data_IF_780176054853
#
_entry.id   IF_780176054853
#
_cell.length_a   1.000
_cell.length_b   1.000
_cell.length_c   1.000
_cell.angle_alpha   90.00
_cell.angle_beta   90.00
_cell.angle_gamma   90.00
#
_symmetry.space_group_name_H-M   'P 1'
#
loop_
_entity.id
_entity.type
_entity.pdbx_description
1 polymer ?
#
# COMPACT_ATOMS: atom_id res chain seq x y z
N UNK A 1 15.98 -16.87 3.23
CA UNK A 1 15.56 -16.43 4.45
C UNK A 1 15.45 -15.42 5.42
N UNK A 2 17.00 -15.20 6.14
CA UNK A 2 17.85 -14.35 6.64
C UNK A 2 17.49 -12.82 6.28
N UNK A 3 17.94 -12.78 5.06
CA UNK A 3 17.67 -11.06 3.74
C UNK A 3 16.45 -10.49 4.07
N UNK A 4 15.25 -11.73 3.90
CA UNK A 4 13.56 -11.30 4.02
C UNK A 4 13.66 -10.60 5.91
N UNK A 5 14.22 -11.47 6.59
CA UNK A 5 13.90 -10.68 8.03
C UNK A 5 14.58 -9.42 7.90
N UNK A 6 16.09 -9.14 8.05
CA UNK A 6 16.41 -8.27 7.69
C UNK A 6 16.01 -7.20 6.96
N UNK A 7 15.40 -7.23 6.06
CA UNK A 7 13.96 -6.05 5.50
C UNK A 7 12.91 -6.10 5.58
N UNK A 8 12.55 -6.83 6.09
CA UNK A 8 11.14 -6.77 7.14
C UNK A 8 11.69 -5.93 8.42
N UNK A 9 12.28 -6.26 8.56
CA UNK A 9 12.92 -5.11 10.24
C UNK A 9 13.45 -3.46 9.69
N UNK A 10 14.26 -3.46 8.52
CA UNK A 10 14.27 -2.15 8.39
C UNK A 10 12.93 -1.57 7.63
N UNK A 11 12.14 -1.65 6.89
CA UNK A 11 10.77 -1.57 6.61
C UNK A 11 10.09 -1.37 8.22
N UNK A 12 9.99 -1.84 9.25
CA UNK A 12 9.28 -1.65 10.25
C UNK A 12 9.97 -0.49 10.92
N UNK A 13 11.61 -0.46 11.34
CA UNK A 13 12.04 0.55 11.80
C UNK A 13 11.63 1.75 11.44
N UNK A 14 11.74 1.96 9.84
CA UNK A 14 10.84 3.29 9.18
C UNK A 14 10.03 3.50 9.37
N UNK A 15 9.11 2.72 9.24
CA UNK A 15 7.66 2.86 9.63
C UNK A 15 7.28 3.48 11.19
N UNK A 16 7.89 2.87 12.08
CA UNK A 16 8.05 3.30 13.47
C UNK A 16 8.47 4.69 13.74
N UNK A 17 9.72 4.95 13.19
CA UNK A 17 10.07 6.41 12.71
C UNK A 17 9.22 7.65 12.34
N UNK A 18 8.85 7.07 11.20
CA UNK A 18 7.97 7.76 10.43
C UNK A 18 7.01 8.40 11.31
N UNK A 19 6.25 7.61 12.06
CA UNK A 19 4.91 7.43 12.74
C UNK A 19 5.35 8.58 14.01
N UNK A 20 6.63 8.14 14.53
CA UNK A 20 7.17 9.35 15.34
C UNK A 20 7.71 10.64 14.89
N UNK A 21 7.92 10.83 13.53
CA UNK A 21 8.15 12.10 13.41
C UNK A 21 7.23 13.44 13.09
N UNK A 22 7.88 14.14 13.12
CA UNK A 22 7.35 15.79 12.83
C UNK A 22 8.07 16.52 11.75
N UNK A 23 7.37 17.84 11.28
CA UNK A 23 7.80 18.36 10.34
C UNK A 23 9.21 18.77 10.07
N UNK A 24 9.98 18.59 11.15
CA UNK A 24 11.37 19.07 11.52
C UNK A 24 12.31 17.56 11.31
N UNK A 25 11.92 17.00 12.13
CA UNK A 25 12.43 15.65 11.53
C UNK A 25 12.15 14.24 10.32
N UNK A 26 10.99 14.58 10.22
CA UNK A 26 10.89 13.57 9.16
C UNK A 26 11.68 13.40 7.57
N UNK A 27 12.17 14.42 7.58
CA UNK A 27 13.52 14.68 6.32
C UNK A 27 14.92 13.57 7.00
N UNK A 28 15.24 14.23 7.87
CA UNK A 28 15.98 13.37 8.45
C UNK A 28 15.66 11.46 8.60
N UNK A 29 14.36 11.16 8.41
CA UNK A 29 13.95 10.16 8.83
C UNK A 29 13.76 9.40 7.38
N UNK A 30 13.50 9.93 5.87
CA UNK A 30 13.66 9.51 5.07
C UNK A 30 15.08 9.11 4.82
N UNK A 31 15.95 10.35 4.66
CA UNK A 31 17.26 9.95 4.55
C UNK A 31 18.16 9.21 5.44
N UNK A 32 17.56 8.64 6.07
CA UNK A 32 18.32 7.33 6.94
C UNK A 32 18.38 6.33 6.33
N UNK A 33 16.59 5.65 5.67
CA UNK A 33 16.20 4.69 5.49
C UNK A 33 16.48 4.92 3.66
N UNK A 34 16.46 5.83 2.81
CA UNK A 34 16.54 5.84 1.83
C UNK A 34 17.94 5.63 1.50
N UNK A 35 18.16 5.40 -0.20
CA UNK A 35 19.44 5.89 -0.64
C UNK A 35 19.01 7.36 -1.71
N UNK A 36 20.17 7.61 -1.33
CA UNK A 36 20.47 9.62 -1.88
C UNK A 36 19.59 9.64 -3.24
N UNK A 37 19.70 8.62 -4.64
CA UNK A 37 19.01 8.63 -5.55
C UNK A 37 17.35 7.80 -5.61
N UNK A 38 17.14 8.02 -4.23
CA UNK A 38 15.73 6.52 -4.38
C UNK A 38 14.83 6.82 -5.83
N UNK A 39 13.84 6.03 -6.22
CA UNK A 39 13.30 6.86 -6.91
C UNK A 39 12.16 5.91 -6.81
N UNK A 40 11.09 7.00 -6.20
CA UNK A 40 9.32 6.68 -5.64
C UNK A 40 8.34 6.98 -6.55
N UNK A 41 7.60 6.31 -6.19
CA UNK A 41 6.63 6.29 -7.83
C UNK A 41 5.17 6.35 -6.65
N UNK A 42 4.41 7.33 -6.70
CA UNK A 42 3.53 8.32 -6.23
C UNK A 42 1.91 8.39 -7.51
N UNK A 43 0.77 7.76 -6.53
CA UNK A 43 -0.43 7.75 -7.72
C UNK A 43 -0.67 9.56 -7.60
N UNK A 44 -1.17 9.70 -8.85
CA UNK A 44 -1.43 11.22 -8.82
C UNK A 44 -2.33 11.74 -7.50
N UNK A 45 -2.14 12.79 -7.13
CA UNK A 45 -0.97 13.95 -7.44
C UNK A 45 0.27 13.68 -7.28
N UNK A 46 0.93 13.15 -6.78
CA UNK A 46 2.41 12.87 -6.38
C UNK A 46 3.56 12.99 -7.38
N UNK A 47 2.95 11.64 -8.39
CA UNK A 47 4.04 11.43 -9.56
C UNK A 47 5.14 10.77 -9.52
N UNK A 48 6.09 10.94 -10.37
CA UNK A 48 7.19 10.30 -9.78
C UNK A 48 8.43 11.35 -9.09
N UNK A 49 8.97 11.25 -8.04
CA UNK A 49 9.72 11.58 -7.51
C UNK A 49 11.53 11.10 -7.56
N UNK A 50 12.16 11.77 -7.39
CA UNK A 50 14.04 11.43 -7.26
C UNK A 50 14.35 11.50 -5.99
N UNK A 51 15.14 10.79 -5.57
CA UNK A 51 15.74 11.56 -4.12
C UNK A 51 14.52 11.72 -2.75
N UNK A 52 15.72 11.37 -1.82
CA UNK A 52 14.92 11.54 -0.24
C UNK A 52 14.02 12.77 -0.13
N UNK A 53 14.68 13.92 -0.85
CA UNK A 53 14.27 15.23 -0.27
C UNK A 53 12.62 15.70 -1.42
N UNK A 54 13.11 15.41 -2.38
CA UNK A 54 11.50 15.46 -3.09
C UNK A 54 10.12 14.96 -2.76
N UNK A 55 10.83 13.08 -2.11
CA UNK A 55 9.47 12.63 -1.82
C UNK A 55 8.88 13.47 -0.47
N UNK A 56 9.86 13.79 0.60
CA UNK A 56 9.34 14.72 1.70
C UNK A 56 8.51 16.07 1.46
N UNK A 57 9.07 17.01 0.19
CA UNK A 57 8.45 17.93 0.42
C UNK A 57 7.23 17.95 -0.21
N UNK A 58 7.28 16.46 -1.54
CA UNK A 58 6.02 16.12 -2.35
C UNK A 58 4.44 15.57 -1.36
N UNK A 59 5.18 14.74 -0.13
CA UNK A 59 4.03 13.89 0.23
C UNK A 59 3.90 14.20 1.91
N UNK A 60 5.52 13.78 2.60
CA UNK A 60 5.36 13.57 4.08
C UNK A 60 4.83 15.06 4.74
N UNK A 61 5.68 16.46 3.73
CA UNK A 61 5.33 17.53 4.90
C UNK A 61 4.13 17.98 4.56
N UNK A 62 3.28 17.86 3.35
CA UNK A 62 1.92 18.21 3.11
C UNK A 62 1.03 17.63 4.25
N UNK A 63 1.60 15.91 4.45
CA UNK A 63 0.35 15.13 4.71
C UNK A 63 0.53 15.42 6.79
N UNK A 64 2.07 15.59 6.87
CA UNK A 64 2.12 15.78 8.20
C UNK A 64 1.37 17.03 8.86
N UNK A 65 1.59 17.82 7.76
CA UNK A 65 1.18 19.73 8.01
C UNK A 65 -0.41 19.26 8.03
N UNK A 66 -1.31 18.56 8.04
CA UNK A 66 -2.65 18.56 7.28
C UNK A 66 -3.27 17.24 8.74
N UNK A 67 -3.05 16.68 9.01
CA UNK A 67 -3.02 15.59 9.26
C UNK A 67 -2.46 15.12 10.62
N UNK A 68 -2.80 14.89 12.10
CA UNK A 68 -2.44 14.83 12.87
C UNK A 68 -2.64 13.25 13.75
N UNK A 69 -1.72 13.11 14.37
CA UNK A 69 -2.28 11.90 15.72
C UNK A 69 -2.58 10.59 14.68
N UNK A 70 -1.54 10.67 13.57
CA UNK A 70 -1.78 9.65 12.45
C UNK A 70 -0.99 8.87 13.00
N UNK A 71 -1.70 7.50 12.68
CA UNK A 71 -0.91 5.87 12.98
C UNK A 71 -1.28 5.17 11.87
N UNK A 72 -0.07 4.49 11.32
CA UNK A 72 -0.37 3.70 10.36
C UNK A 72 -0.70 2.17 10.54
N UNK A 73 -1.69 1.46 10.32
CA UNK A 73 -2.56 0.21 10.84
C UNK A 73 -1.98 -0.64 9.44
N UNK A 74 -1.22 -1.55 9.34
CA UNK A 74 -1.06 -2.61 8.82
C UNK A 74 -2.06 -4.21 8.29
N UNK A 75 -2.48 -4.16 7.49
CA UNK A 75 -3.33 -5.25 6.93
C UNK A 75 -1.96 -6.24 6.62
N UNK A 76 -1.67 -6.05 5.65
CA UNK A 76 -0.60 -6.72 4.83
C UNK A 76 0.47 -6.56 5.14
N UNK A 77 1.33 -6.92 5.45
CA UNK A 77 2.85 -7.02 5.34
C UNK A 77 3.76 -8.67 5.16
N UNK A 78 4.51 -8.45 3.88
CA UNK A 78 5.58 -9.54 3.69
C UNK A 78 6.78 -9.01 2.83
N UNK A 79 7.41 -9.69 2.62
CA UNK A 79 8.71 -9.87 1.48
C UNK A 79 8.64 -10.68 1.08
N UNK A 80 9.72 -10.59 -0.19
CA UNK A 80 9.63 -11.64 -0.96
C UNK A 80 10.74 -10.76 -2.16
N UNK A 81 11.30 -11.54 -3.49
CA UNK A 81 11.95 -11.44 -4.57
C UNK A 81 11.35 -11.40 -5.67
N UNK A 82 11.27 -10.04 -6.57
CA UNK A 82 10.33 -10.07 -7.59
C UNK A 82 10.84 -10.97 -8.88
N UNK A 83 10.26 -12.33 -9.78
CA UNK A 83 10.68 -12.21 -10.37
C UNK A 83 10.92 -11.72 -11.65
N UNK A 84 10.60 -10.39 -12.01
CA UNK A 84 11.18 -10.03 -13.32
C UNK A 84 12.06 -9.32 -13.37
N UNK A 85 12.49 -9.03 -12.05
CA UNK A 85 14.17 -8.10 -12.15
C UNK A 85 15.26 -8.65 -11.05
N UNK A 86 14.36 -9.55 -10.37
CA UNK A 86 15.49 -10.36 -9.29
C UNK A 86 15.61 -9.67 -8.35
N UNK A 87 14.63 -8.19 -8.22
CA UNK A 87 15.05 -7.59 -6.79
C UNK A 87 14.39 -8.26 -5.53
N UNK A 88 14.87 -7.52 -4.63
CA UNK A 88 13.85 -8.04 -3.23
C UNK A 88 12.97 -7.25 -2.59
N UNK A 89 12.15 -7.23 -2.24
CA UNK A 89 10.81 -6.08 -1.93
C UNK A 89 10.30 -6.66 -0.67
N UNK A 90 9.80 -5.32 -0.13
CA UNK A 90 8.70 -5.51 1.34
C UNK A 90 7.37 -4.82 0.91
N UNK A 91 6.46 -5.06 0.68
CA UNK A 91 4.86 -4.98 0.96
C UNK A 91 4.41 -5.00 1.93
N UNK A 92 3.11 -3.29 2.16
CA UNK A 92 2.50 -2.94 3.27
C UNK A 92 1.42 -2.19 2.67
N UNK A 93 0.19 -3.12 2.91
CA UNK A 93 -0.99 -2.61 2.78
C UNK A 93 -1.43 -2.48 3.79
N UNK A 94 -2.62 -1.43 3.91
CA UNK A 94 -3.40 -1.08 5.34
C UNK A 94 -3.69 0.17 4.83
N UNK A 95 -4.00 1.00 5.68
CA UNK A 95 -4.56 2.70 6.04
C UNK A 95 -3.60 3.23 7.07
N UNK A 96 -3.56 4.79 6.71
CA UNK A 96 -3.08 5.64 8.04
C UNK A 96 -4.39 6.10 8.81
N UNK A 97 -4.82 6.44 9.67
CA UNK A 97 -5.88 6.53 10.72
C UNK A 97 -5.08 8.07 11.19
N UNK A 98 -6.06 9.01 10.85
CA UNK A 98 -6.03 10.15 11.88
C UNK A 98 -6.74 11.20 11.62
N UNK A 99 -6.26 12.31 12.23
CA UNK A 99 -7.05 13.43 12.32
C UNK A 99 -6.98 14.29 11.14
N UNK A 100 -8.08 15.05 10.18
CA UNK A 100 -7.77 15.56 8.86
C UNK A 100 -8.04 17.24 9.55
N UNK A 101 -7.09 18.06 10.53
CA UNK A 101 -7.28 18.84 10.90
C UNK A 101 -7.15 20.65 9.40
N UNK A 102 -6.46 20.26 9.00
CA UNK A 102 -6.23 21.33 7.73
C UNK A 102 -6.28 20.56 5.96
N UNK A 103 -6.84 21.37 5.21
CA UNK A 103 -6.71 21.02 3.84
C UNK A 103 -5.58 20.36 3.36
N UNK A 104 -6.05 19.51 2.52
CA UNK A 104 -4.80 18.97 2.46
C UNK A 104 -4.77 18.77 0.83
N UNK A 105 -4.31 18.81 -0.08
CA UNK A 105 -4.37 18.35 -1.68
C UNK A 105 -5.55 19.24 -2.21
N UNK A 106 -6.26 20.20 -1.56
CA UNK A 106 -7.52 20.97 -1.93
C UNK A 106 -8.39 19.95 -1.41
N UNK A 107 -8.42 19.45 -0.10
CA UNK A 107 -9.32 19.12 0.29
C UNK A 107 -9.57 19.89 1.59
N UNK A 108 -11.22 19.96 2.25
CA UNK A 108 -11.32 21.10 3.15
C UNK A 108 -11.00 19.84 4.54
N UNK A 109 -10.35 20.60 5.70
CA UNK A 109 -10.27 19.48 6.76
C UNK A 109 -11.87 19.51 7.69
N UNK A 110 -12.18 17.91 7.85
CA UNK A 110 -12.91 17.83 8.78
C UNK A 110 -12.74 17.30 9.96
N UNK A 111 -11.44 17.82 10.88
CA UNK A 111 -11.51 17.37 11.93
C UNK A 111 -11.80 16.02 12.40
N UNK A 112 -12.08 15.66 11.82
CA UNK A 112 -12.54 14.08 12.04
C UNK A 112 -11.80 12.88 11.94
N UNK A 113 -11.73 11.98 12.50
CA UNK A 113 -10.97 10.80 12.31
C UNK A 113 -11.17 10.03 10.52
N UNK A 114 -10.36 10.53 10.00
CA UNK A 114 -10.27 10.08 8.38
C UNK A 114 -9.06 9.12 7.96
N UNK A 115 -9.38 7.68 7.26
CA UNK A 115 -8.79 6.95 6.95
C UNK A 115 -8.22 7.44 5.15
N UNK A 116 -7.07 7.09 5.21
CA UNK A 116 -6.10 7.09 3.83
C UNK A 116 -5.49 6.00 3.80
N UNK A 117 -6.50 5.19 2.96
CA UNK A 117 -6.15 3.48 2.49
C UNK A 117 -4.45 3.30 1.88
N UNK A 118 -3.98 2.45 2.12
CA UNK A 118 -2.51 2.28 0.95
C UNK A 118 -1.93 1.48 0.68
N UNK A 119 -0.90 1.08 -0.24
CA UNK A 119 -0.51 0.17 -0.39
C UNK A 119 0.72 0.61 -0.96
N UNK A 120 1.63 0.20 -0.23
CA UNK A 120 2.69 0.43 -0.51
C UNK A 120 4.08 -0.39 -1.10
N UNK A 121 5.51 -0.74 -1.70
CA UNK A 121 5.76 -1.74 -2.41
C UNK A 121 7.51 -0.83 -2.02
N UNK A 122 8.34 -1.52 -1.48
CA UNK A 122 9.62 -1.11 -0.85
C UNK A 122 10.42 -2.08 -1.52
N UNK A 123 11.54 -1.64 -2.72
CA UNK A 123 12.72 -2.51 -2.74
C UNK A 123 14.16 -1.95 -2.05
N UNK A 124 14.39 -2.95 -1.69
CA UNK A 124 15.52 -2.65 -0.55
C UNK A 124 16.87 -3.49 -1.27
N UNK A 125 17.64 -2.67 -1.34
CA UNK A 125 19.05 -2.90 -1.84
C UNK A 125 20.37 -2.51 -1.06
N UNK A 126 21.14 -3.11 -0.46
CA UNK A 126 22.81 -3.04 0.37
C UNK A 126 21.98 -2.00 1.18
N UNK A 127 20.82 -2.71 2.38
CA UNK A 127 20.25 -1.96 3.26
C UNK A 127 19.92 -0.65 3.53
N UNK A 128 19.38 0.01 1.94
CA UNK A 128 18.53 1.03 1.57
C UNK A 128 17.80 0.61 0.56
N UNK A 129 16.08 1.82 0.94
CA UNK A 129 15.43 1.45 0.04
C UNK A 129 16.06 2.48 -0.94
N UNK A 130 15.84 1.51 -2.39
CA UNK A 130 16.10 2.05 -3.88
C UNK A 130 15.21 2.59 -4.56
N UNK A 131 13.73 1.75 -4.36
CA UNK A 131 12.98 1.87 -5.16
C UNK A 131 11.65 1.89 -4.43
N UNK A 132 10.64 2.70 -4.24
CA UNK A 132 9.29 2.72 -3.57
C UNK A 132 8.14 2.85 -4.06
N UNK A 133 6.97 2.53 -4.25
CA UNK A 133 6.06 2.84 -5.00
C UNK A 133 4.81 2.65 -4.33
N UNK A 134 4.43 4.00 -4.08
CA UNK A 134 2.79 4.52 -2.95
C UNK A 134 1.86 4.29 -3.78
N UNK A 135 0.51 3.31 -3.82
CA UNK A 135 -0.75 3.76 -3.91
C UNK A 135 -1.81 4.19 -2.56
N UNK A 136 -2.28 5.53 -2.74
CA UNK A 136 -2.66 5.45 -2.31
C UNK A 136 -4.79 5.91 -2.59
N UNK A 137 -5.67 5.61 -1.97
CA UNK A 137 -7.04 5.92 -1.82
C UNK A 137 -7.96 7.46 -1.53
N UNK A 138 -7.16 8.02 -2.71
CA UNK A 138 -7.81 9.78 -2.51
C UNK A 138 -9.37 9.77 -2.61
N UNK A 139 -10.01 8.63 -3.71
CA UNK A 139 -11.75 9.08 -3.78
C UNK A 139 -11.59 8.48 -2.67
N UNK A 140 -11.75 7.07 -1.79
CA UNK A 140 -12.15 7.45 -0.29
C UNK A 140 -11.82 8.17 1.14
N UNK A 141 -10.39 9.00 0.53
CA UNK A 141 -10.83 10.11 1.18
C UNK A 141 -12.25 10.99 0.86
N UNK A 142 -12.24 11.43 -0.10
CA UNK A 142 -13.06 12.26 -0.76
C UNK A 142 -14.94 11.63 0.00
N UNK A 143 -15.14 10.64 -0.23
CA UNK A 143 -16.28 10.33 -0.18
C UNK A 143 -16.35 10.62 1.72
N UNK A 144 -15.24 10.23 2.67
CA UNK A 144 -14.91 10.64 4.03
C UNK A 144 -15.24 11.88 4.09
N UNK A 145 -15.22 12.76 3.36
CA UNK A 145 -15.51 14.43 3.01
C UNK A 145 -16.78 14.45 3.02
N UNK A 146 -17.38 13.95 1.87
CA UNK A 146 -18.79 14.15 1.69
C UNK A 146 -18.67 14.87 -0.19
N UNK A 147 -17.61 14.30 -0.57
CA UNK A 147 -17.29 14.58 -1.90
C UNK A 147 -17.43 13.60 -2.66
N UNK A 148 -17.95 13.24 -3.59
CA UNK A 148 -18.36 12.33 -4.64
C UNK A 148 -18.04 12.43 -5.99
N UNK A 149 -16.95 12.07 -6.49
CA UNK A 149 -16.55 12.80 -7.75
C UNK A 149 -16.84 11.55 -8.91
N UNK A 150 -17.19 10.68 -8.49
CA UNK A 150 -17.54 9.46 -9.37
C UNK A 150 -19.19 9.31 -9.14
N UNK A 151 -20.04 8.79 -10.12
CA UNK A 151 -21.28 8.31 -10.12
C UNK A 151 -21.64 7.54 -8.68
N UNK A 152 -22.76 7.24 -8.00
CA UNK A 152 -23.53 6.73 -6.92
C UNK A 152 -22.77 5.08 -7.23
N UNK A 153 -22.34 4.71 -6.41
CA UNK A 153 -21.83 2.83 -6.33
C UNK A 153 -22.94 2.54 -5.98
N UNK A 154 -23.29 1.34 -6.67
CA UNK A 154 -24.05 0.21 -5.84
C UNK A 154 -23.23 -0.59 -4.42
N UNK A 155 -22.29 -0.63 -4.30
CA UNK A 155 -21.28 -1.69 -3.15
C UNK A 155 -21.30 -0.56 -2.22
N UNK A 156 -20.27 -1.14 -1.20
CA UNK A 156 -19.89 -0.38 -0.11
C UNK A 156 -18.87 0.69 0.03
N UNK A 157 -19.05 1.70 0.37
CA UNK A 157 -17.80 2.54 0.34
C UNK A 157 -17.41 3.09 1.63
N UNK A 158 -16.85 1.97 2.33
CA UNK A 158 -16.20 2.49 3.52
C UNK A 158 -15.07 1.49 3.77
N UNK A 159 -14.23 1.91 4.39
CA UNK A 159 -12.90 1.65 4.86
C UNK A 159 -12.93 -0.33 5.30
N UNK A 160 -12.43 -0.99 4.77
CA UNK A 160 -12.65 -2.67 4.89
C UNK A 160 -11.57 -2.66 5.91
N UNK A 161 -12.42 -3.34 6.89
CA UNK A 161 -10.92 -4.29 7.79
C UNK A 161 -10.12 -4.98 6.97
N UNK A 162 -9.08 -5.25 8.19
CA UNK A 162 -7.87 -6.40 7.45
C UNK A 162 -8.56 -7.69 7.75
N UNK A 163 -7.33 -8.79 7.76
CA UNK A 163 -7.80 -9.96 7.55
C UNK A 163 -8.29 -10.29 9.09
N UNK A 164 -9.52 -10.91 9.84
CA UNK A 164 -9.97 -10.76 10.94
C UNK A 164 -8.99 -11.84 11.91
N UNK A 165 -7.69 -12.57 11.03
CA UNK A 165 -6.69 -13.03 12.22
C UNK A 165 -5.30 -12.36 11.86
N UNK A 166 -5.50 -11.49 11.78
CA UNK A 166 -3.81 -10.92 11.27
C UNK A 166 -2.81 -11.78 10.28
N UNK A 167 -3.61 -12.57 9.32
CA UNK A 167 -2.80 -13.82 8.74
C UNK A 167 -2.13 -13.09 7.95
N UNK A 168 -2.28 -11.90 7.10
CA UNK A 168 -2.12 -10.97 6.43
C UNK A 168 -0.66 -10.30 6.57
N UNK A 169 -0.21 -10.90 7.87
CA UNK A 169 1.07 -9.76 8.37
C UNK A 169 1.98 -10.74 8.87
N UNK A 170 3.14 -11.00 7.53
CA UNK A 170 3.80 -12.35 8.02
C UNK A 170 5.07 -11.67 8.50
N UNK A 171 5.32 -11.53 9.52
CA UNK A 171 6.63 -11.04 10.01
C UNK A 171 7.93 -12.21 10.21
N UNK A 172 7.05 -13.95 10.86
CA UNK A 172 8.08 -14.49 11.23
C UNK A 172 8.36 -15.19 9.56
N UNK A 173 9.74 -16.08 9.48
CA UNK A 173 9.74 -16.69 7.93
C UNK A 173 8.80 -17.66 7.85
N UNK A 174 8.88 -17.53 6.61
CA UNK A 174 7.40 -18.48 5.84
C UNK A 174 8.55 -19.65 5.12
N UNK A 175 7.76 -20.68 5.41
CA UNK A 175 8.47 -21.91 5.00
C UNK A 175 8.59 -21.57 3.01
N UNK A 176 9.81 -21.95 2.02
CA UNK A 176 10.14 -22.15 0.90
C UNK A 176 8.79 -22.71 0.07
N UNK A 177 7.99 -24.21 0.53
CA UNK A 177 7.53 -24.70 -0.36
C UNK A 177 5.83 -24.07 -0.22
N UNK A 178 5.82 -23.35 0.68
CA UNK A 178 4.59 -22.84 1.08
C UNK A 178 4.37 -21.04 0.09
N UNK A 179 5.78 -20.72 -0.07
CA UNK A 179 5.71 -19.23 -0.84
C UNK A 179 5.83 -20.02 -1.99
N UNK A 180 6.27 -21.02 -3.18
CA UNK A 180 6.49 -21.62 -4.03
C UNK A 180 4.67 -21.78 -4.49
N UNK A 181 4.30 -22.78 -3.14
CA UNK A 181 2.78 -22.87 -3.72
C UNK A 181 1.72 -21.74 -4.08
N UNK A 182 2.06 -21.01 -3.13
CA UNK A 182 1.02 -19.61 -3.08
C UNK A 182 1.42 -18.63 -4.77
N UNK A 183 2.91 -18.58 -4.90
CA UNK A 183 2.76 -18.09 -5.95
C UNK A 183 2.69 -18.62 -7.38
N UNK A 184 3.03 -19.66 -7.28
CA UNK A 184 1.74 -21.16 -8.05
C UNK A 184 0.57 -20.51 -8.36
N UNK A 185 0.00 -20.40 -7.56
CA UNK A 185 -1.36 -19.85 -7.54
C UNK A 185 -1.84 -19.15 -8.15
N UNK A 186 -1.02 -17.89 -7.45
CA UNK A 186 -1.16 -16.08 -7.97
C UNK A 186 -1.07 -16.07 -9.25
N UNK A 187 0.10 -16.68 -9.84
CA UNK A 187 0.92 -16.91 -11.13
C UNK A 187 -0.39 -17.19 -12.39
N UNK A 188 -1.40 -18.54 -11.89
CA UNK A 188 -2.84 -19.27 -12.48
C UNK A 188 -4.22 -18.05 -12.31
N UNK A 189 -4.04 -17.61 -11.23
CA UNK A 189 -4.98 -16.49 -11.01
C UNK A 189 -4.55 -15.28 -12.39
N UNK A 190 -3.39 -14.81 -12.28
CA UNK A 190 -3.70 -13.73 -13.50
C UNK A 190 -3.43 -14.29 -14.72
N UNK A 191 -3.32 -15.82 -14.94
CA UNK A 191 -3.15 -16.55 -16.33
C UNK A 191 -4.53 -16.24 -16.62
N UNK A 192 -5.58 -17.17 -15.39
CA UNK A 192 -6.85 -17.28 -15.74
C UNK A 192 -7.75 -15.48 -15.58
N UNK A 193 -7.72 -14.69 -15.30
CA UNK A 193 -7.87 -13.23 -15.43
C UNK A 193 -7.95 -12.76 -16.93
N UNK A 194 -5.93 -13.11 -17.23
CA UNK A 194 -5.97 -12.56 -18.55
C UNK A 194 -6.40 -13.55 -20.18
N UNK A 195 -6.54 -14.25 -19.60
CA UNK A 195 -7.43 -15.39 -20.64
C UNK A 195 -9.38 -14.77 -20.75
N UNK A 196 -9.77 -14.19 -19.33
CA UNK A 196 -10.76 -13.58 -19.36
C UNK A 196 -10.91 -11.98 -20.54
N UNK A 197 -9.95 -11.70 -19.95
CA UNK A 197 -9.77 -10.02 -20.66
C UNK A 197 -9.93 -10.61 -22.65
N UNK A 198 -9.47 -11.61 -22.44
CA UNK A 198 -9.00 -11.92 -24.56
C UNK A 198 -10.73 -12.37 -24.65
N UNK A 199 -11.24 -13.28 -23.75
CA UNK A 199 -12.28 -14.07 -24.41
C UNK A 199 -13.73 -13.40 -24.92
N UNK A 200 -13.50 -12.30 -24.31
CA UNK A 200 -14.70 -10.95 -24.97
C UNK A 200 -15.75 -11.41 -23.62
N UNK A 201 -16.03 -12.17 -22.86
CA UNK A 201 -16.68 -12.21 -21.89
C UNK A 201 -16.92 -10.89 -20.66
N UNK A 202 -18.08 -10.58 -20.56
CA UNK A 202 -18.15 -9.60 -19.36
C UNK A 202 -17.46 -9.83 -18.06
N UNK A 203 -17.88 -11.05 -17.76
CA UNK A 203 -17.71 -11.31 -16.00
C UNK A 203 -16.79 -12.61 -16.03
N UNK A 204 -16.27 -13.08 -15.13
CA UNK A 204 -15.45 -14.34 -15.18
C UNK A 204 -16.68 -15.32 -14.42
N UNK A 205 -16.52 -16.59 -14.97
CA UNK A 205 -17.58 -17.46 -14.53
C UNK A 205 -16.87 -17.63 -12.89
N UNK A 206 -18.19 -18.26 -12.50
CA UNK A 206 -17.83 -18.34 -11.19
C UNK A 206 -16.85 -19.77 -10.32
N UNK A 207 -17.03 -20.82 -11.70
CA UNK A 207 -16.36 -21.95 -12.04
C UNK A 207 -15.10 -21.87 -12.44
N UNK A 208 -14.43 -21.04 -13.17
CA UNK A 208 -13.73 -20.24 -13.49
C UNK A 208 -12.72 -19.80 -12.04
N UNK A 209 -13.40 -18.83 -10.71
CA UNK A 209 -13.04 -17.95 -10.00
C UNK A 209 -12.78 -19.26 -8.94
N UNK A 210 -13.32 -20.10 -8.85
CA UNK A 210 -13.13 -21.11 -7.49
C UNK A 210 -12.12 -21.94 -7.74
N UNK A 211 -11.63 -21.76 -8.78
CA UNK A 211 -10.37 -22.74 -8.98
C UNK A 211 -8.77 -21.78 -8.38
N UNK A 212 -9.14 -20.59 -8.16
CA UNK A 212 -8.20 -19.83 -7.26
C UNK A 212 -8.47 -18.76 -6.72
N UNK A 213 -9.98 -18.94 -5.90
CA UNK A 213 -10.38 -17.90 -5.54
C UNK A 213 -11.23 -18.79 -4.11
N UNK A 214 -11.16 -18.29 -2.66
CA UNK A 214 -12.08 -18.95 -1.84
C UNK A 214 -13.29 -18.41 -1.70
N UNK A 215 -13.94 -19.24 -1.12
CA UNK A 215 -15.74 -18.68 -0.80
C UNK A 215 -15.58 -17.26 -0.32
N UNK A 216 -14.67 -17.00 1.01
CA UNK A 216 -14.34 -15.68 1.96
C UNK A 216 -13.63 -14.92 1.42
N UNK A 217 -12.90 -14.56 0.16
CA UNK A 217 -12.03 -14.22 -0.78
C UNK A 217 -12.94 -12.59 -0.25
N UNK A 218 -11.51 -11.52 0.17
CA UNK A 218 -12.37 -10.15 0.21
C UNK A 218 -11.39 -9.56 -0.87
N UNK A 219 -12.19 -8.88 -1.81
CA UNK A 219 -11.55 -7.70 -2.71
C UNK A 219 -11.02 -6.49 -2.08
N UNK A 220 -9.79 -5.67 -2.07
CA UNK A 220 -9.43 -5.12 -1.50
C UNK A 220 -9.21 -3.56 -2.68
N UNK A 221 -10.13 -3.59 -3.94
CA UNK A 221 -10.61 -2.54 -4.56
C UNK A 221 -10.21 -1.10 -4.35
N UNK A 222 -9.38 -0.13 -4.78
CA UNK A 222 -10.24 0.85 -4.39
C UNK A 222 -11.44 1.75 -4.47
N UNK A 223 -12.00 2.66 -4.41
CA UNK A 223 -13.40 3.42 -4.08
C UNK A 223 -13.59 3.33 -5.74
N UNK A 224 -14.70 3.31 -5.95
CA UNK A 224 -14.90 3.39 -7.42
C UNK A 224 -14.88 2.19 -8.67
N UNK A 225 -14.24 1.22 -7.87
CA UNK A 225 -14.03 -0.27 -8.45
C UNK A 225 -14.25 -1.50 -7.84
N UNK A 226 -14.65 -1.39 -6.47
CA UNK A 226 -15.10 -2.15 -5.80
C UNK A 226 -16.26 -2.58 -5.15
#
# INVERSE_FOLDING_TARGET
MERYQEHKTLILNYYRELEDADLDTVGKVVQKYAAPDIHWYGVHPFHEQHGSEAIVETFWRPFLSSWSHVQRRQDVFFAGTSEIDNTDWVISMGHFMGLLDSSWLGFPANRKITFLRYAEFNCIQNGKLVRSSFFCDLIGVMHQLGIHPLPLQTGASFIYPGPRTNDGILLDPQTPSESTNTLELVNRMCQDLQELNVSGDDYPSPSLLAKTWCEDMIWYGPAGIG
#
